data_IF_006368034874
#
_entry.id   IF_006368034874
#
_cell.length_a   1.000
_cell.length_b   1.000
_cell.length_c   1.000
_cell.angle_alpha   90.00
_cell.angle_beta   90.00
_cell.angle_gamma   90.00
#
_symmetry.space_group_name_H-M   'P 1'
#
loop_
_entity.id
_entity.type
_entity.pdbx_description
1 polymer ?
#
# COMPACT_ATOMS: atom_id res chain seq x y z
N UNK A 1 -17.38 -4.66 -39.56
CA UNK A 1 -16.54 -4.74 -38.85
C UNK A 1 -17.01 -6.25 -38.56
N UNK A 2 -15.97 -6.37 -37.86
CA UNK A 2 -15.87 -7.87 -37.39
C UNK A 2 -15.97 -8.24 -35.89
N UNK A 3 -17.27 -8.43 -35.41
CA UNK A 3 -17.40 -8.16 -33.70
C UNK A 3 -16.86 -9.33 -33.13
N UNK A 4 -16.34 -10.28 -33.93
CA UNK A 4 -15.10 -11.10 -32.85
C UNK A 4 -13.79 -10.14 -32.38
N UNK A 5 -13.67 -9.72 -33.28
CA UNK A 5 -12.35 -8.33 -32.98
C UNK A 5 -12.24 -8.04 -31.98
N UNK A 6 -13.68 -7.30 -31.33
CA UNK A 6 -14.20 -5.74 -30.67
C UNK A 6 -14.05 -6.81 -29.53
N UNK A 7 -14.99 -8.04 -29.67
CA UNK A 7 -15.25 -9.26 -28.22
C UNK A 7 -13.84 -9.45 -27.75
N UNK A 8 -12.77 -9.78 -28.25
CA UNK A 8 -11.67 -10.06 -27.84
C UNK A 8 -10.42 -9.20 -27.60
N UNK A 9 -10.85 -8.12 -28.21
CA UNK A 9 -10.17 -7.27 -27.71
C UNK A 9 -10.43 -6.71 -26.41
N UNK A 10 -11.75 -6.81 -25.74
CA UNK A 10 -12.68 -6.03 -24.48
C UNK A 10 -12.13 -7.11 -23.48
N UNK A 11 -12.02 -8.85 -23.96
CA UNK A 11 -11.29 -9.56 -22.72
C UNK A 11 -10.67 -9.51 -22.77
N UNK A 12 -9.39 -9.42 -23.90
CA UNK A 12 -8.18 -9.40 -23.16
C UNK A 12 -8.11 -7.68 -22.43
N UNK A 13 -8.33 -6.96 -22.65
CA UNK A 13 -8.46 -5.67 -21.84
C UNK A 13 -8.76 -5.74 -20.37
N UNK A 14 -10.02 -6.85 -20.37
CA UNK A 14 -10.97 -7.04 -18.84
C UNK A 14 -9.80 -7.67 -17.94
N UNK A 15 -9.18 -8.53 -18.75
CA UNK A 15 -8.39 -9.79 -18.08
C UNK A 15 -7.05 -8.75 -17.41
N UNK A 16 -5.94 -8.13 -18.39
CA UNK A 16 -5.14 -7.23 -18.39
C UNK A 16 -5.34 -6.14 -17.07
N UNK A 17 -7.11 -5.98 -16.70
CA UNK A 17 -7.02 -4.90 -15.61
C UNK A 17 -7.56 -5.60 -15.01
N UNK A 18 -8.22 -6.88 -14.42
CA UNK A 18 -8.28 -7.14 -13.23
C UNK A 18 -6.64 -8.02 -12.92
N UNK A 19 -5.60 -8.57 -13.19
CA UNK A 19 -4.24 -8.76 -13.47
C UNK A 19 -3.59 -7.24 -12.76
N UNK A 20 -3.53 -6.37 -13.24
CA UNK A 20 -3.09 -5.06 -12.73
C UNK A 20 -3.28 -5.02 -11.11
N UNK A 21 -5.21 -4.87 -11.18
CA UNK A 21 -6.13 -4.97 -9.49
C UNK A 21 -5.33 -5.96 -8.88
N UNK A 22 -5.08 -7.08 -9.17
CA UNK A 22 -4.57 -8.07 -7.92
C UNK A 22 -3.14 -7.31 -7.91
N UNK A 23 -2.15 -6.88 -8.69
CA UNK A 23 -1.06 -6.63 -8.24
C UNK A 23 -0.92 -5.70 -7.22
N UNK A 24 -1.26 -4.56 -7.19
CA UNK A 24 -1.54 -3.43 -6.73
C UNK A 24 -2.13 -3.45 -5.60
N UNK A 25 -2.75 -4.18 -5.33
CA UNK A 25 -3.24 -4.93 -4.05
C UNK A 25 -2.72 -5.73 -3.24
N UNK A 26 -1.77 -6.99 -4.02
CA UNK A 26 -0.67 -7.52 -3.02
C UNK A 26 0.29 -6.53 -2.79
N UNK A 27 0.55 -5.78 -3.44
CA UNK A 27 1.66 -4.81 -2.91
C UNK A 27 1.49 -3.90 -2.25
N UNK A 28 -0.14 -3.39 -1.84
CA UNK A 28 -0.52 -2.53 -0.93
C UNK A 28 -0.44 -3.56 0.68
N UNK A 29 -0.88 -4.87 0.26
CA UNK A 29 -0.91 -5.43 1.15
C UNK A 29 0.54 -5.79 1.78
N UNK A 30 1.40 -6.36 0.83
CA UNK A 30 2.91 -6.55 1.27
C UNK A 30 3.33 -5.37 2.15
N UNK A 31 3.25 -3.95 1.79
CA UNK A 31 4.02 -2.59 2.70
C UNK A 31 3.12 -2.81 3.72
N UNK A 32 1.97 -2.68 3.80
CA UNK A 32 0.79 -2.61 5.14
C UNK A 32 1.71 -3.40 5.42
N UNK A 33 1.43 -4.47 5.44
CA UNK A 33 1.96 -5.66 6.80
C UNK A 33 3.36 -5.65 6.97
N UNK A 34 4.62 -5.39 5.74
CA UNK A 34 5.98 -5.10 6.00
C UNK A 34 5.79 -3.89 7.25
N UNK A 35 4.79 -2.96 7.82
CA UNK A 35 5.46 -1.82 8.05
C UNK A 35 4.74 -2.55 9.74
N UNK A 36 3.61 -3.28 9.29
CA UNK A 36 2.68 -3.64 10.83
C UNK A 36 1.28 -3.05 10.96
N UNK A 37 1.19 -2.22 9.78
CA UNK A 37 -0.15 -1.28 9.43
C UNK A 37 -1.28 -1.91 9.62
N UNK A 38 -1.08 -3.47 8.59
CA UNK A 38 -2.58 -4.89 8.29
C UNK A 38 -1.58 -5.71 8.77
N UNK A 39 -2.89 -6.32 9.47
CA UNK A 39 -2.75 -7.58 10.12
C UNK A 39 -2.46 -9.06 9.24
N UNK A 40 -1.70 -9.74 9.84
CA UNK A 40 -1.94 -11.29 9.01
C UNK A 40 -3.38 -11.52 8.15
N UNK A 41 -4.32 -11.76 9.41
CA UNK A 41 -5.80 -12.07 8.75
C UNK A 41 -6.33 -11.64 7.97
N UNK A 42 -6.04 -9.90 8.06
CA UNK A 42 -6.41 -9.34 6.74
C UNK A 42 -5.80 -9.65 5.37
N UNK A 43 -4.71 -9.94 5.66
CA UNK A 43 -4.11 -10.38 4.29
C UNK A 43 -4.57 -11.95 3.75
N UNK A 44 -5.09 -12.48 4.55
CA UNK A 44 -5.56 -14.24 4.36
C UNK A 44 -7.08 -14.26 3.80
N UNK A 45 -7.86 -12.92 4.24
CA UNK A 45 -8.70 -12.94 4.33
C UNK A 45 -9.34 -12.08 3.23
N UNK A 46 -8.48 -11.19 2.21
CA UNK A 46 -8.36 -10.48 1.21
C UNK A 46 -7.98 -11.72 0.24
N UNK A 47 -7.22 -12.85 0.43
CA UNK A 47 -6.47 -13.86 -0.49
C UNK A 47 -7.97 -14.35 -0.49
N UNK A 48 -8.89 -14.96 0.19
CA UNK A 48 -9.70 -15.55 0.33
C UNK A 48 -11.26 -15.00 -0.62
N UNK A 49 -10.96 -13.64 -0.32
CA UNK A 49 -12.37 -13.08 -0.94
C UNK A 49 -11.46 -13.00 -2.96
N UNK A 50 -10.60 -12.87 -2.69
CA UNK A 50 -9.94 -13.12 -4.40
C UNK A 50 -10.21 -14.20 -4.96
N UNK A 51 -9.98 -15.81 -3.93
CA UNK A 51 -10.64 -16.65 -4.83
C UNK A 51 -11.54 -17.13 -5.15
N UNK A 52 -12.52 -16.53 -4.61
CA UNK A 52 -14.08 -16.53 -4.62
C UNK A 52 -14.21 -16.06 -5.82
N UNK A 53 -13.40 -14.83 -6.51
CA UNK A 53 -14.33 -14.34 -7.05
C UNK A 53 -13.59 -13.84 -8.83
N UNK A 54 -12.00 -14.92 -8.57
CA UNK A 54 -11.14 -14.48 -9.84
C UNK A 54 -10.51 -15.81 -10.12
N UNK A 55 -10.47 -16.33 -10.89
CA UNK A 55 -8.69 -17.17 -11.39
C UNK A 55 -7.79 -16.33 -11.07
N UNK A 56 -7.03 -16.88 -10.53
CA UNK A 56 -5.67 -16.66 -9.91
C UNK A 56 -4.88 -17.27 -9.74
N UNK A 57 -3.41 -16.57 -9.54
CA UNK A 57 -1.96 -18.02 -9.55
C UNK A 57 -2.23 -18.21 -8.53
N UNK A 58 -1.21 -19.48 -8.44
CA UNK A 58 -1.21 -20.62 -7.67
C UNK A 58 -0.62 -19.62 -5.94
N UNK A 59 -0.07 -18.42 -6.22
CA UNK A 59 0.92 -18.02 -5.06
C UNK A 59 -0.45 -17.24 -4.32
N UNK A 60 -1.21 -17.58 -5.10
CA UNK A 60 -2.61 -16.83 -4.28
C UNK A 60 -3.61 -17.75 -3.44
N UNK A 61 -3.33 -18.88 -3.57
CA UNK A 61 -4.11 -20.19 -3.25
C UNK A 61 -3.26 -20.31 -1.83
N UNK A 62 -1.78 -20.11 -2.23
CA UNK A 62 -0.71 -20.52 -1.08
C UNK A 62 -0.93 -19.60 0.22
N UNK A 63 -1.27 -18.43 -0.35
CA UNK A 63 -1.22 -17.41 0.68
C UNK A 63 -2.15 -17.57 1.47
N UNK A 64 -3.86 -17.92 1.19
CA UNK A 64 -4.94 -18.41 1.74
C UNK A 64 -4.80 -18.90 2.75
N UNK A 65 -3.69 -20.54 2.08
CA UNK A 65 -3.45 -21.19 3.51
C UNK A 65 -2.30 -21.19 4.19
N UNK A 66 -1.35 -19.59 4.66
CA UNK A 66 -0.40 -19.33 5.11
C UNK A 66 -0.93 -19.08 6.49
N UNK A 67 -2.21 -19.23 7.21
CA UNK A 67 -2.06 -18.97 8.92
C UNK A 67 -0.95 -19.17 9.44
N UNK A 68 -0.23 -20.45 9.59
CA UNK A 68 1.08 -21.04 10.60
C UNK A 68 1.94 -20.35 9.90
N UNK A 69 1.98 -19.91 8.25
CA UNK A 69 3.91 -19.27 8.47
C UNK A 69 4.24 -18.56 8.66
N UNK A 70 5.50 -18.41 8.43
CA UNK A 70 6.04 -17.27 9.01
C UNK A 70 6.28 -16.15 8.25
N UNK A 71 6.22 -14.69 8.95
CA UNK A 71 5.93 -13.12 8.24
C UNK A 71 6.86 -13.25 6.73
N UNK A 72 7.94 -13.29 6.68
CA UNK A 72 8.79 -13.36 5.89
C UNK A 72 8.55 -14.35 4.71
N UNK A 73 7.49 -15.63 5.08
CA UNK A 73 7.42 -16.38 3.56
C UNK A 73 5.76 -15.70 3.45
N UNK A 74 5.26 -14.90 4.34
CA UNK A 74 3.86 -14.15 3.68
C UNK A 74 4.30 -13.22 2.69
N UNK A 75 5.34 -12.49 3.21
CA UNK A 75 5.97 -10.99 2.65
C UNK A 75 6.34 -11.76 0.82
N UNK A 76 7.47 -12.80 0.90
CA UNK A 76 7.23 -13.50 -0.41
C UNK A 76 6.54 -13.78 -1.00
N UNK A 77 5.60 -14.21 -0.92
CA UNK A 77 4.49 -14.52 -1.59
C UNK A 77 3.60 -13.47 -2.06
N UNK A 78 3.77 -12.25 -1.44
CA UNK A 78 2.92 -11.29 -1.60
C UNK A 78 4.22 -10.90 -2.75
N UNK A 79 4.71 -10.46 -3.27
CA UNK A 79 6.23 -10.53 -3.46
C UNK A 79 6.14 -11.09 -4.97
N UNK A 80 5.89 -12.40 -5.28
CA UNK A 80 5.77 -12.96 -5.77
C UNK A 80 4.10 -13.12 -6.41
N UNK A 81 3.64 -12.51 -6.19
CA UNK A 81 2.30 -11.82 -6.69
C UNK A 81 2.16 -10.36 -7.53
N UNK A 82 2.79 -9.83 -6.66
CA UNK A 82 2.90 -8.14 -7.29
C UNK A 82 3.64 -8.38 -8.12
N UNK A 83 4.49 -9.82 -8.06
CA UNK A 83 6.05 -9.51 -9.24
C UNK A 83 6.48 -8.19 -9.92
N UNK A 84 7.43 -7.87 -9.11
CA UNK A 84 7.83 -6.60 -9.39
C UNK A 84 6.58 -5.60 -9.94
N UNK A 85 5.95 -5.49 -9.53
CA UNK A 85 5.09 -4.06 -10.78
C UNK A 85 5.43 -3.17 -10.01
N UNK A 86 4.99 -1.90 -10.16
CA UNK A 86 5.19 -0.80 -9.58
C UNK A 86 4.72 -0.68 -8.48
N UNK A 87 5.52 -0.37 -7.25
CA UNK A 87 4.93 -0.36 -6.13
C UNK A 87 4.90 1.58 -5.63
N UNK A 88 4.80 2.63 -6.04
CA UNK A 88 4.77 3.59 -6.21
C UNK A 88 3.27 4.15 -5.67
N UNK A 89 2.53 3.48 -6.85
CA UNK A 89 0.47 3.42 -6.35
C UNK A 89 0.47 3.15 -5.21
N UNK A 90 0.95 1.62 -4.42
CA UNK A 90 0.27 1.45 -3.13
C UNK A 90 1.16 1.92 -1.91
N UNK A 91 2.25 2.50 -2.29
CA UNK A 91 2.96 3.33 -0.87
C UNK A 91 2.43 4.92 -1.52
N UNK A 92 1.60 5.85 -2.23
CA UNK A 92 1.33 6.44 -2.13
C UNK A 92 -0.18 6.06 -1.56
N UNK A 93 -0.76 4.79 -1.22
CA UNK A 93 -2.27 4.68 -0.79
C UNK A 93 -2.02 4.55 0.70
N UNK A 94 -0.62 4.15 0.78
CA UNK A 94 -0.65 3.40 2.72
C UNK A 94 -0.14 4.79 3.15
N UNK A 95 0.88 5.60 2.47
CA UNK A 95 1.03 6.85 3.43
C UNK A 95 -0.60 7.62 3.66
N UNK A 96 -1.64 7.77 2.74
CA UNK A 96 -2.69 8.53 2.70
C UNK A 96 -3.49 7.61 4.27
N UNK A 97 -3.63 6.48 3.95
CA UNK A 97 -4.28 5.46 4.92
C UNK A 97 -3.59 5.86 6.28
N UNK A 98 -2.44 5.78 6.34
CA UNK A 98 -1.59 6.36 7.69
C UNK A 98 -2.18 7.42 8.36
N UNK A 99 -2.68 8.33 7.56
CA UNK A 99 -3.18 9.87 7.74
C UNK A 99 -4.68 9.72 8.06
N UNK A 100 -5.23 8.70 7.52
CA UNK A 100 -6.82 8.16 7.97
C UNK A 100 -6.84 7.75 9.37
N UNK A 101 -6.11 6.84 9.50
CA UNK A 101 -6.09 6.36 10.66
C UNK A 101 -4.97 6.86 11.80
N UNK A 102 -4.88 8.05 11.89
CA UNK A 102 -4.39 8.88 12.44
C UNK A 102 -5.30 9.73 13.24
N UNK A 103 -5.96 10.50 11.99
CA UNK A 103 -7.42 11.33 12.07
C UNK A 103 -8.30 10.64 13.00
N UNK A 104 -8.67 9.28 12.78
CA UNK A 104 -9.51 8.48 13.30
C UNK A 104 -9.21 7.85 14.93
N UNK A 105 -7.71 8.39 15.66
CA UNK A 105 -7.32 7.97 16.70
C UNK A 105 -6.92 6.72 16.97
N UNK A 106 -7.22 5.24 15.51
CA UNK A 106 -6.83 4.27 15.27
C UNK A 106 -5.09 3.89 15.62
N UNK A 107 -4.15 4.77 15.60
CA UNK A 107 -3.11 5.20 15.78
C UNK A 107 -2.61 5.74 16.58
N UNK A 108 -1.43 6.03 17.21
CA UNK A 108 -0.69 6.79 18.13
C UNK A 108 0.05 8.22 16.86
N UNK A 109 0.67 8.95 17.80
CA UNK A 109 1.74 9.48 17.27
C UNK A 109 3.22 8.89 16.84
N UNK A 110 3.53 8.23 17.91
CA UNK A 110 4.64 7.62 17.38
C UNK A 110 4.13 6.25 16.31
N UNK A 111 3.36 5.75 15.97
CA UNK A 111 3.13 4.90 15.22
C UNK A 111 3.03 5.48 13.66
N UNK A 112 2.10 6.72 13.98
CA UNK A 112 2.01 7.48 12.37
C UNK A 112 3.77 8.10 12.03
N UNK A 113 4.72 8.34 12.56
CA UNK A 113 5.90 8.35 12.29
C UNK A 113 6.91 7.11 11.99
N UNK A 114 6.45 6.23 12.74
CA UNK A 114 7.49 5.33 12.96
C UNK A 114 6.96 4.48 11.06
N UNK A 115 5.84 4.54 10.98
CA UNK A 115 5.14 3.82 9.59
C UNK A 115 5.96 4.57 8.41
N UNK A 116 5.74 5.67 8.49
CA UNK A 116 6.27 7.01 7.50
C UNK A 116 7.86 6.54 7.67
N UNK A 117 9.09 6.28 8.80
CA UNK A 117 10.03 5.99 8.28
C UNK A 117 10.41 4.56 7.93
N UNK A 118 9.45 3.68 8.26
CA UNK A 118 9.94 2.34 7.67
C UNK A 118 9.52 2.22 5.93
N UNK A 119 8.25 3.11 5.64
CA UNK A 119 8.18 3.27 4.76
C UNK A 119 9.05 3.98 3.89
N UNK A 120 9.76 5.25 4.24
CA UNK A 120 10.84 5.30 3.73
C UNK A 120 11.96 4.54 3.25
N UNK A 121 12.15 4.07 4.13
CA UNK A 121 12.96 2.61 3.97
C UNK A 121 12.94 1.82 3.29
N UNK A 122 11.37 1.27 3.01
CA UNK A 122 11.15 0.33 1.59
C UNK A 122 11.04 1.22 0.59
N UNK A 123 10.74 2.66 0.23
CA UNK A 123 10.60 3.33 -1.16
C UNK A 123 11.71 3.66 -1.73
N UNK A 124 12.85 3.68 -0.79
CA UNK A 124 14.34 4.34 -1.21
C UNK A 124 14.68 2.60 -1.57
N UNK A 125 15.12 1.24 -1.25
CA UNK A 125 14.93 0.39 -1.70
C UNK A 125 14.26 0.22 -3.39
N UNK A 126 13.17 0.80 -3.50
CA UNK A 126 12.42 0.43 -5.02
C UNK A 126 13.06 1.40 -5.94
N UNK A 127 13.58 2.93 -5.51
CA UNK A 127 14.55 3.58 -6.69
C UNK A 127 13.56 4.30 -7.69
N UNK A 128 12.00 4.74 -7.78
CA UNK A 128 11.30 5.14 -8.21
C UNK A 128 10.35 6.76 -8.52
N UNK A 129 10.50 6.78 -7.34
CA UNK A 129 9.80 8.44 -6.61
C UNK A 129 10.82 9.31 -5.93
N UNK A 130 11.98 9.95 -6.47
CA UNK A 130 12.57 11.24 -5.71
C UNK A 130 11.78 11.97 -5.12
N UNK A 131 10.53 12.69 -5.81
CA UNK A 131 9.83 13.70 -4.80
C UNK A 131 9.22 13.16 -3.79
N UNK A 132 8.80 12.22 -3.83
CA UNK A 132 8.39 11.42 -2.38
C UNK A 132 9.23 10.80 -1.62
N UNK A 133 9.83 10.67 -1.95
CA UNK A 133 11.18 10.33 -1.02
C UNK A 133 11.35 11.07 -0.16
N UNK A 134 11.78 12.16 -1.29
CA UNK A 134 12.36 13.62 -0.54
C UNK A 134 11.01 14.29 0.44
N UNK A 135 9.94 13.99 0.24
CA UNK A 135 9.00 14.65 1.14
C UNK A 135 8.79 14.05 2.27
N UNK A 136 9.06 12.74 2.62
CA UNK A 136 8.66 11.90 3.35
C UNK A 136 10.05 11.98 3.84
N UNK A 137 11.38 12.27 3.36
CA UNK A 137 12.70 12.19 4.17
C UNK A 137 12.74 13.60 5.32
N UNK A 138 12.00 15.01 4.85
CA UNK A 138 11.79 16.31 5.47
C UNK A 138 10.87 15.89 6.16
N UNK A 139 9.75 15.09 6.03
CA UNK A 139 8.96 15.34 7.37
C UNK A 139 10.12 14.23 8.77
N UNK A 140 10.32 13.21 8.44
CA UNK A 140 11.09 12.23 8.94
C UNK A 140 12.11 13.24 9.90
N UNK A 141 12.71 14.29 9.44
CA UNK A 141 14.45 15.27 9.80
C UNK A 141 13.55 15.89 10.96
N UNK A 142 12.17 16.79 10.14
CA UNK A 142 11.48 17.81 10.96
C UNK A 142 10.96 17.28 12.42
N UNK A 143 10.48 15.54 12.45
CA UNK A 143 9.92 15.36 13.69
C UNK A 143 10.82 14.66 14.43
N UNK A 144 12.16 14.07 14.12
CA UNK A 144 13.14 14.01 14.72
C UNK A 144 13.48 15.14 15.41
N UNK A 145 13.94 16.44 14.64
CA UNK A 145 14.19 17.72 15.62
C UNK A 145 13.58 18.11 16.35
N UNK A 146 12.06 18.26 16.38
CA UNK A 146 10.93 18.79 17.23
C UNK A 146 11.24 17.83 17.89
N UNK A 147 10.73 16.21 18.04
CA UNK A 147 10.71 15.26 19.07
C UNK A 147 11.99 14.93 20.10
N UNK A 148 13.50 15.30 19.45
CA UNK A 148 14.46 16.02 20.62
C UNK A 148 14.30 17.55 21.55
N UNK A 149 13.68 18.38 20.89
CA UNK A 149 13.43 19.58 21.15
C UNK A 149 14.61 20.09 20.66
N UNK A 150 15.19 19.95 19.74
CA UNK A 150 16.43 20.69 18.87
C UNK A 150 15.61 21.93 18.06
N UNK A 151 14.79 21.40 17.51
CA UNK A 151 13.74 22.80 16.63
C UNK A 151 12.87 22.68 16.13
N UNK A 152 11.91 23.25 15.78
CA UNK A 152 10.25 22.87 16.05
C UNK A 152 9.10 22.64 16.93
N UNK A 153 8.16 22.79 16.36
CA UNK A 153 6.90 22.34 17.61
C UNK A 153 6.33 21.26 17.27
N UNK A 154 6.47 20.00 18.26
CA UNK A 154 5.48 18.73 17.81
C UNK A 154 4.52 19.18 17.28
N UNK A 155 3.52 19.00 17.89
CA UNK A 155 2.07 19.80 17.39
C UNK A 155 2.08 20.20 16.28
N UNK A 156 2.84 21.51 15.59
CA UNK A 156 2.99 21.90 14.44
C UNK A 156 3.36 20.98 13.27
N UNK A 157 4.23 20.17 13.26
CA UNK A 157 5.14 18.93 12.82
C UNK A 157 3.91 17.79 12.60
N UNK A 158 3.17 17.75 13.23
CA UNK A 158 2.49 16.94 13.19
C UNK A 158 1.01 17.30 12.24
N UNK A 159 0.76 18.23 12.50
CA UNK A 159 -0.70 18.75 12.11
C UNK A 159 0.35 19.43 10.13
N UNK A 160 1.50 19.39 9.72
CA UNK A 160 1.57 20.14 8.98
C UNK A 160 1.97 18.49 7.96
N UNK A 161 2.38 17.75 8.71
CA UNK A 161 2.87 16.33 8.34
C UNK A 161 1.20 15.96 7.61
N UNK A 162 0.20 15.82 8.54
CA UNK A 162 -1.18 15.04 7.80
C UNK A 162 -1.48 16.21 6.74
N UNK A 163 -0.86 17.47 6.81
CA UNK A 163 -1.77 18.07 5.59
C UNK A 163 -1.03 17.99 4.16
N UNK A 164 0.77 17.25 4.56
CA UNK A 164 1.22 16.95 3.05
C UNK A 164 0.97 15.45 2.80
N UNK A 165 0.66 14.85 3.30
CA UNK A 165 -0.23 13.55 3.48
C UNK A 165 -1.48 13.62 2.33
N UNK A 166 -1.76 14.93 2.57
CA UNK A 166 -3.19 14.95 1.73
C UNK A 166 -2.98 14.74 0.04
N UNK A 167 -1.92 14.78 0.09
CA UNK A 167 -1.67 15.25 -1.41
C UNK A 167 -1.90 14.14 -2.26
N UNK A 168 -1.91 12.40 -1.31
CA UNK A 168 -2.09 11.55 -1.57
C UNK A 168 -3.54 11.02 -1.53
N UNK A 169 -4.38 11.74 -1.41
CA UNK A 169 -5.76 11.75 -1.21
C UNK A 169 -6.61 11.06 -2.74
N UNK A 170 -6.06 11.67 -3.91
CA UNK A 170 -6.33 10.68 -5.12
C UNK A 170 -6.03 9.49 -5.04
N UNK A 171 -4.98 9.06 -4.95
CA UNK A 171 -4.40 7.93 -5.08
C UNK A 171 -5.49 7.32 -4.41
N UNK A 172 -5.32 6.95 -3.30
CA UNK A 172 -6.56 6.43 -2.23
C UNK A 172 -7.76 6.07 -3.03
N UNK A 173 -8.24 7.41 -3.16
CA UNK A 173 -9.83 7.13 -3.96
C UNK A 173 -9.86 6.70 -4.93
N UNK A 174 -9.22 7.02 -6.11
CA UNK A 174 -9.13 5.88 -7.41
C UNK A 174 -8.57 4.74 -6.55
N UNK A 175 -7.64 3.96 -5.97
CA UNK A 175 -7.60 2.84 -5.70
C UNK A 175 -9.04 1.85 -4.70
N UNK A 176 -9.32 2.98 -3.82
CA UNK A 176 -10.60 2.39 -2.97
C UNK A 176 -12.17 2.31 -4.20
N UNK A 177 -11.97 2.84 -5.09
CA UNK A 177 -13.04 2.48 -6.32
C UNK A 177 -12.66 1.40 -7.15
N UNK A 178 -11.34 1.56 -7.37
CA UNK A 178 -11.06 0.23 -7.89
C UNK A 178 -11.51 -1.22 -6.96
N UNK A 179 -11.02 -1.31 -5.58
CA UNK A 179 -11.43 -2.11 -4.59
C UNK A 179 -13.01 -2.73 -4.79
N UNK A 180 -13.96 -1.25 -4.57
CA UNK A 180 -15.48 -1.38 -4.70
C UNK A 180 -16.42 -1.78 -5.92
N UNK A 181 -15.62 -1.93 -6.87
CA UNK A 181 -16.33 -2.53 -8.50
C UNK A 181 -16.09 -3.91 -8.12
N UNK A 182 -16.77 -4.31 -7.12
CA UNK A 182 -16.96 -5.82 -7.07
C UNK A 182 -18.44 -5.96 -6.34
#
# INVERSE_FOLDING_TARGET
MNTGTLYEILLRAMKFLKNKKLKISAAYYYLGLAIGLIKRDQVIDWADDCLEKYEVPYELIELSLSQEKGLDEILSLLKLIYNKFELRTPLLIIHYEIRLKYLKNEITKDQLFSYISSLLIQGSAIGDDEETLKLLDIIEDRYYLASQGIYGNEEEVIESTLEELRIFEKAYSDFSELLKEE
#
